data_IF_083284242092
#
_entry.id   IF_083284242092
#
_cell.length_a   1.000
_cell.length_b   1.000
_cell.length_c   1.000
_cell.angle_alpha   90.00
_cell.angle_beta   90.00
_cell.angle_gamma   90.00
#
_symmetry.space_group_name_H-M   'P 1'
#
loop_
_entity.id
_entity.type
_entity.pdbx_description
1 polymer ?
#
# COMPACT_ATOMS: atom_id res chain seq x y z
N UNK A 1 5.65 -30.01 3.27
CA UNK A 1 3.93 -30.18 2.61
C UNK A 1 3.23 -29.43 3.60
N UNK A 2 2.06 -28.13 3.25
CA UNK A 2 1.07 -27.68 3.72
C UNK A 2 0.01 -27.92 2.93
N UNK A 3 -0.84 -28.43 3.33
CA UNK A 3 -2.33 -29.33 2.87
C UNK A 3 -3.18 -28.57 3.75
N UNK A 4 -4.35 -27.82 2.73
CA UNK A 4 -5.76 -27.21 3.61
C UNK A 4 -6.87 -28.30 2.39
N UNK A 5 -7.89 -29.00 3.54
CA UNK A 5 -8.37 -29.55 2.74
C UNK A 5 -9.99 -29.27 3.42
N UNK A 6 -11.00 -28.88 1.83
CA UNK A 6 -12.35 -28.14 2.20
C UNK A 6 -12.40 -26.86 3.74
N UNK A 7 -11.16 -26.33 3.50
CA UNK A 7 -11.39 -25.68 4.16
C UNK A 7 -12.10 -24.35 4.21
N UNK A 8 -12.96 -23.89 5.07
CA UNK A 8 -14.09 -22.49 5.18
C UNK A 8 -13.58 -21.33 6.48
N UNK A 9 -13.76 -20.60 6.08
CA UNK A 9 -13.55 -19.59 7.70
C UNK A 9 -14.41 -18.65 7.33
N UNK A 10 -14.73 -18.39 8.65
CA UNK A 10 -15.59 -17.19 9.20
C UNK A 10 -15.32 -16.38 10.46
N UNK A 11 -14.97 -15.11 10.15
CA UNK A 11 -14.38 -14.26 11.49
C UNK A 11 -15.77 -14.09 12.74
N UNK A 12 -15.34 -14.34 14.04
CA UNK A 12 -16.09 -14.39 15.34
C UNK A 12 -17.26 -12.60 15.05
N UNK A 13 -18.09 -12.57 15.53
CA UNK A 13 -18.75 -11.38 15.79
C UNK A 13 -19.02 -10.22 16.56
N UNK A 14 -18.22 -9.11 16.03
CA UNK A 14 -18.44 -7.73 17.23
C UNK A 14 -19.48 -7.37 16.88
N UNK A 15 -20.60 -7.57 17.73
CA UNK A 15 -22.20 -6.64 17.53
C UNK A 15 -23.20 -7.16 16.15
N UNK A 16 -23.26 -8.29 16.91
CA UNK A 16 -24.09 -9.45 16.59
C UNK A 16 -25.53 -9.71 15.45
N UNK A 17 -24.50 -9.56 14.05
CA UNK A 17 -24.66 -9.75 12.50
C UNK A 17 -23.75 -10.66 12.31
N UNK A 18 -24.43 -11.73 11.76
CA UNK A 18 -23.57 -13.29 11.15
C UNK A 18 -22.67 -12.76 10.20
N UNK A 19 -21.26 -12.66 10.08
CA UNK A 19 -20.74 -12.35 8.69
C UNK A 19 -20.93 -13.66 8.16
N UNK A 20 -20.35 -13.50 6.46
CA UNK A 20 -20.31 -14.49 5.79
C UNK A 20 -18.77 -15.17 5.75
N UNK A 21 -19.19 -16.27 5.69
CA UNK A 21 -17.61 -16.89 5.14
C UNK A 21 -17.04 -16.20 4.19
N UNK A 22 -15.35 -16.08 4.89
CA UNK A 22 -14.68 -15.37 4.16
C UNK A 22 -13.64 -16.25 3.38
N UNK A 23 -13.71 -17.37 3.48
CA UNK A 23 -13.27 -18.52 2.70
C UNK A 23 -14.46 -19.58 2.62
N UNK A 24 -14.08 -20.84 1.66
CA UNK A 24 -15.37 -21.77 1.26
C UNK A 24 -14.79 -22.54 0.55
N UNK A 25 -14.73 -23.60 1.33
CA UNK A 25 -14.58 -25.08 0.74
C UNK A 25 -12.75 -24.71 -0.09
N UNK A 26 -11.84 -24.11 -0.01
CA UNK A 26 -10.17 -24.23 -0.20
C UNK A 26 -9.87 -25.21 0.25
N UNK A 27 -9.19 -25.78 -0.87
CA UNK A 27 -8.39 -26.91 -1.13
C UNK A 27 -6.91 -26.32 -1.92
N UNK A 28 -5.96 -26.71 -1.36
CA UNK A 28 -4.63 -26.07 -1.88
C UNK A 28 -3.75 -27.52 -1.58
N UNK A 29 -2.31 -27.57 -1.33
CA UNK A 29 -1.12 -28.11 -1.69
C UNK A 29 -0.20 -27.59 -2.36
N UNK A 30 0.58 -27.50 -0.90
CA UNK A 30 2.11 -26.69 -1.43
C UNK A 30 2.83 -27.99 -0.83
N UNK A 31 3.44 -28.21 -1.95
CA UNK A 31 5.08 -29.21 -1.38
C UNK A 31 6.45 -28.30 -1.65
N UNK A 32 7.70 -28.94 -1.15
CA UNK A 32 8.74 -28.26 -0.79
C UNK A 32 9.55 -28.00 -2.50
N UNK A 33 9.68 -26.97 -2.53
CA UNK A 33 10.22 -26.11 -3.99
C UNK A 33 8.99 -25.34 -4.90
N UNK A 34 7.85 -25.75 -4.43
CA UNK A 34 6.62 -24.72 -5.21
C UNK A 34 6.72 -23.50 -5.02
N UNK A 35 6.55 -23.10 -6.27
CA UNK A 35 6.09 -21.77 -6.43
C UNK A 35 4.66 -21.50 -6.73
N UNK A 36 3.75 -20.77 -6.19
CA UNK A 36 2.28 -20.54 -6.53
C UNK A 36 2.28 -19.10 -6.32
N UNK A 37 1.50 -18.79 -7.05
CA UNK A 37 0.70 -17.12 -6.95
C UNK A 37 -0.79 -17.76 -6.88
N UNK A 38 -1.25 -16.86 -6.06
CA UNK A 38 -2.56 -16.66 -5.64
C UNK A 38 -3.12 -15.24 -5.42
N UNK A 39 -3.66 -14.67 -6.56
CA UNK A 39 -4.50 -13.90 -7.61
C UNK A 39 -5.63 -13.18 -6.72
N UNK A 40 -5.85 -12.17 -6.34
CA UNK A 40 -7.49 -11.79 -5.87
C UNK A 40 -7.91 -10.38 -5.66
N UNK A 41 -8.83 -9.91 -5.76
CA UNK A 41 -9.10 -8.69 -5.49
C UNK A 41 -8.55 -7.96 -4.11
N UNK A 42 -8.41 -7.13 -3.52
CA UNK A 42 -8.44 -7.12 -2.36
C UNK A 42 -9.83 -6.94 -1.18
N UNK A 43 -9.23 -7.61 -0.16
CA UNK A 43 -11.25 -8.42 0.82
C UNK A 43 -11.04 -9.42 -0.13
N UNK A 44 -10.63 -10.31 -0.63
CA UNK A 44 -10.87 -11.48 -1.31
C UNK A 44 -11.01 -12.57 -0.12
N UNK A 45 -10.36 -12.21 0.68
CA UNK A 45 -9.97 -13.58 1.87
C UNK A 45 -8.43 -13.95 1.71
N UNK A 46 -7.02 -13.18 1.06
CA UNK A 46 -6.07 -13.81 0.79
C UNK A 46 -5.20 -13.71 2.17
N UNK A 47 -5.27 -12.48 2.71
CA UNK A 47 -4.49 -12.45 4.10
C UNK A 47 -4.95 -13.42 5.17
N UNK A 48 -6.38 -13.56 5.46
CA UNK A 48 -6.97 -14.96 6.09
C UNK A 48 -6.63 -15.80 5.45
N UNK A 49 -6.30 -16.11 4.52
CA UNK A 49 -5.86 -17.62 3.42
C UNK A 49 -4.55 -17.63 4.36
N UNK A 50 -3.57 -16.88 4.34
CA UNK A 50 -2.03 -16.31 4.39
C UNK A 50 -1.81 -17.18 6.10
N UNK A 51 -2.47 -16.28 7.01
CA UNK A 51 -3.04 -16.62 8.46
C UNK A 51 -3.16 -17.39 8.83
N UNK A 52 -4.54 -18.84 8.17
CA UNK A 52 -4.58 -19.64 8.26
C UNK A 52 -3.50 -20.61 8.07
N UNK A 53 -2.69 -21.11 6.61
CA UNK A 53 -1.94 -21.47 6.29
C UNK A 53 -0.15 -21.28 7.36
N UNK A 54 -0.02 -20.18 7.52
CA UNK A 54 1.08 -19.59 8.79
C UNK A 54 0.32 -20.21 10.37
N UNK A 55 -0.95 -20.83 10.30
CA UNK A 55 -1.25 -21.10 11.78
C UNK A 55 -1.47 -19.95 12.66
N UNK A 56 -1.36 -18.63 12.26
CA UNK A 56 -1.65 -17.27 12.92
C UNK A 56 -3.71 -18.03 13.30
N UNK A 57 -4.35 -18.75 12.32
CA UNK A 57 -5.76 -18.71 12.92
C UNK A 57 -5.79 -20.23 13.38
N UNK A 58 -6.57 -20.80 13.55
CA UNK A 58 -6.99 -19.88 14.64
C UNK A 58 -6.37 -19.75 16.11
N UNK A 59 -5.47 -19.72 15.93
CA UNK A 59 -3.99 -19.57 17.69
C UNK A 59 -4.52 -18.17 18.00
N UNK A 60 -4.42 -17.40 17.42
CA UNK A 60 -4.67 -15.90 17.95
C UNK A 60 -5.56 -15.06 17.61
N UNK A 61 -6.19 -16.09 16.38
CA UNK A 61 -7.32 -14.33 15.82
C UNK A 61 -8.58 -15.93 15.57
N UNK A 62 -9.91 -14.90 16.59
CA UNK A 62 -11.11 -16.09 16.63
C UNK A 62 -11.84 -15.90 15.26
N UNK A 63 -12.69 -17.22 15.57
CA UNK A 63 -12.89 -17.86 14.29
C UNK A 63 -13.48 -19.03 14.00
N UNK A 64 -14.71 -19.09 13.61
CA UNK A 64 -14.84 -20.49 12.77
C UNK A 64 -14.25 -21.08 11.82
N UNK A 65 -13.44 -22.07 12.35
CA UNK A 65 -12.43 -22.79 11.18
C UNK A 65 -13.05 -24.15 10.63
N UNK A 66 -13.47 -24.21 9.12
CA UNK A 66 -14.13 -25.44 9.01
C UNK A 66 -12.59 -26.65 8.27
N UNK A 67 -12.94 -27.55 7.79
CA UNK A 67 -12.31 -28.41 7.14
C UNK A 67 -10.30 -28.79 7.89
N UNK A 68 -9.21 -29.29 7.26
CA UNK A 68 -8.09 -29.16 7.93
C UNK A 68 -6.85 -28.64 7.07
N UNK A 69 -6.15 -28.03 7.76
CA UNK A 69 -4.82 -27.90 7.41
C UNK A 69 -3.61 -28.98 7.87
N UNK A 70 -3.13 -29.12 7.31
CA UNK A 70 -1.64 -30.33 7.61
C UNK A 70 0.02 -29.12 7.18
N UNK A 71 0.66 -29.76 8.04
CA UNK A 71 0.77 -30.67 9.22
C UNK A 71 -0.17 -30.34 10.32
N UNK A 72 -0.99 -30.98 10.92
CA UNK A 72 -1.44 -30.84 11.90
C UNK A 72 -1.18 -30.68 12.68
N UNK A 73 -1.27 -30.00 14.15
CA UNK A 73 0.57 -29.62 15.12
C UNK A 73 -0.06 -28.03 15.98
N UNK A 74 0.78 -27.83 16.63
CA UNK A 74 0.69 -26.45 17.50
C UNK A 74 1.51 -25.60 16.35
N UNK A 75 1.69 -24.32 16.41
CA UNK A 75 2.34 -23.53 15.80
C UNK A 75 3.97 -23.62 16.27
N UNK A 76 4.18 -23.79 17.82
CA UNK A 76 5.38 -24.05 18.45
C UNK A 76 6.47 -24.87 16.94
N UNK A 77 5.65 -26.11 16.98
CA UNK A 77 6.52 -27.01 16.05
C UNK A 77 6.71 -26.80 14.49
N UNK A 78 6.24 -25.23 13.79
CA UNK A 78 6.74 -25.12 12.91
C UNK A 78 7.04 -23.37 12.80
N UNK A 79 7.81 -22.83 13.83
CA UNK A 79 8.22 -21.74 13.76
C UNK A 79 9.19 -21.33 13.20
N UNK A 80 10.06 -22.83 12.78
CA UNK A 80 11.59 -22.98 12.25
C UNK A 80 11.58 -22.98 11.21
N UNK A 81 9.86 -23.49 10.15
CA UNK A 81 9.98 -23.66 9.10
C UNK A 81 8.94 -23.47 8.03
N UNK A 82 8.45 -22.01 9.04
CA UNK A 82 7.35 -21.40 8.18
C UNK A 82 7.31 -19.92 8.62
N UNK A 83 7.47 -19.28 7.46
CA UNK A 83 7.82 -17.58 7.71
C UNK A 83 6.28 -17.33 7.07
N UNK A 84 5.92 -16.12 7.53
CA UNK A 84 5.34 -15.09 6.96
C UNK A 84 5.92 -13.91 6.85
N UNK A 85 5.36 -13.35 5.80
CA UNK A 85 6.03 -11.82 5.45
C UNK A 85 4.54 -10.90 4.92
N UNK A 86 4.10 -10.13 6.17
CA UNK A 86 3.09 -10.02 6.16
C UNK A 86 2.59 -8.55 5.11
N UNK A 87 1.40 -8.47 4.93
CA UNK A 87 1.25 -7.12 3.97
C UNK A 87 1.60 -5.92 4.65
N UNK A 88 1.04 -5.32 5.85
CA UNK A 88 1.26 -4.53 7.29
C UNK A 88 2.94 -4.27 7.63
N UNK A 89 4.03 -4.19 7.08
CA UNK A 89 5.33 -4.37 7.69
C UNK A 89 5.02 -4.04 8.90
N UNK A 90 4.60 -2.22 8.86
CA UNK A 90 4.87 -1.42 10.20
C UNK A 90 4.08 -2.06 11.34
N UNK A 91 2.93 -2.72 11.16
CA UNK A 91 2.36 -3.48 12.38
C UNK A 91 2.99 -4.54 13.59
N UNK A 92 4.27 -5.67 12.51
CA UNK A 92 4.72 -6.38 13.13
C UNK A 92 6.38 -5.96 13.79
N UNK A 93 6.21 -4.47 12.95
CA UNK A 93 8.02 -4.30 13.78
C UNK A 93 8.23 -4.00 15.10
N UNK A 94 8.62 -5.24 16.15
CA UNK A 94 8.73 -5.05 17.48
C UNK A 94 9.95 -4.47 18.16
N UNK A 95 11.45 -4.28 17.44
CA UNK A 95 12.48 -4.20 17.77
C UNK A 95 12.84 -2.54 17.82
N UNK A 96 13.80 -1.71 18.42
CA UNK A 96 13.86 -0.19 18.75
C UNK A 96 14.74 0.00 17.58
N UNK A 97 16.04 -1.03 17.28
CA UNK A 97 16.86 -1.08 16.04
C UNK A 97 16.51 -2.22 14.91
N UNK A 98 17.24 -1.74 13.77
CA UNK A 98 16.88 -2.51 12.39
C UNK A 98 17.76 -3.85 13.18
N UNK A 99 19.15 -3.40 13.68
CA UNK A 99 19.67 -5.29 13.97
C UNK A 99 19.39 -6.17 15.06
N UNK A 100 18.22 -5.31 16.56
CA UNK A 100 17.53 -6.05 17.15
C UNK A 100 17.04 -7.13 16.93
N UNK A 101 15.87 -6.29 15.51
CA UNK A 101 14.72 -6.99 14.65
C UNK A 101 15.27 -8.24 13.78
N UNK A 102 16.23 -8.30 13.29
CA UNK A 102 16.37 -9.09 12.69
C UNK A 102 17.38 -10.29 13.14
N UNK A 103 17.66 -9.59 14.19
CA UNK A 103 18.11 -11.12 15.17
C UNK A 103 16.91 -11.82 16.25
N UNK A 104 15.85 -10.61 16.31
CA UNK A 104 14.69 -11.22 16.99
C UNK A 104 14.36 -13.25 16.95
N UNK A 105 13.85 -13.12 16.11
CA UNK A 105 13.58 -14.84 15.40
C UNK A 105 14.47 -15.53 15.75
N UNK A 106 16.13 -15.15 15.72
CA UNK A 106 17.25 -16.30 16.07
C UNK A 106 17.15 -16.60 16.74
N UNK A 107 17.11 -15.37 18.07
CA UNK A 107 17.30 -15.12 19.54
C UNK A 107 15.91 -16.63 20.01
N UNK A 108 14.75 -16.23 19.42
CA UNK A 108 13.56 -16.50 19.96
C UNK A 108 13.34 -18.61 19.45
N UNK A 109 14.51 -18.88 18.46
CA UNK A 109 14.91 -20.03 18.16
C UNK A 109 16.29 -20.62 18.95
N UNK A 110 16.60 -19.68 19.97
CA UNK A 110 17.70 -20.20 20.81
C UNK A 110 19.12 -20.31 19.65
N UNK A 111 19.71 -19.52 18.33
CA UNK A 111 20.67 -20.06 17.72
C UNK A 111 21.61 -19.12 18.57
N UNK A 112 22.73 -19.99 18.50
CA UNK A 112 23.98 -19.03 18.53
C UNK A 112 24.74 -18.18 18.30
N UNK A 113 25.02 -17.22 19.45
CA UNK A 113 25.68 -16.10 19.48
C UNK A 113 26.40 -15.63 17.78
N UNK A 114 27.34 -16.49 17.63
CA UNK A 114 27.94 -16.65 16.27
C UNK A 114 27.27 -17.20 15.08
N UNK A 115 26.55 -17.37 14.78
CA UNK A 115 25.88 -18.03 13.90
C UNK A 115 24.50 -16.75 13.36
N UNK A 116 24.18 -16.57 14.76
CA UNK A 116 23.08 -15.36 14.65
C UNK A 116 23.87 -14.22 13.86
N UNK A 117 24.95 -13.99 14.64
CA UNK A 117 25.73 -12.97 13.92
C UNK A 117 26.12 -12.79 12.30
N UNK A 118 25.86 -13.91 12.14
CA UNK A 118 26.70 -14.66 10.66
C UNK A 118 25.29 -14.16 9.85
N UNK A 119 24.31 -14.48 10.21
CA UNK A 119 22.92 -14.64 9.48
C UNK A 119 22.56 -12.98 9.43
N UNK A 120 23.10 -12.16 10.31
CA UNK A 120 22.05 -10.76 10.54
C UNK A 120 23.39 -10.21 9.76
N UNK A 121 24.09 -10.38 9.66
CA UNK A 121 25.40 -9.57 9.01
C UNK A 121 24.87 -9.98 6.97
N UNK A 122 24.52 -10.98 6.80
CA UNK A 122 24.20 -11.95 5.57
C UNK A 122 23.17 -11.22 5.18
N UNK A 123 21.82 -10.82 6.13
CA UNK A 123 20.42 -10.52 5.72
C UNK A 123 20.76 -8.79 5.57
N UNK A 124 21.21 -8.16 6.37
CA UNK A 124 21.69 -6.82 6.58
C UNK A 124 21.89 -6.13 4.98
N UNK A 125 23.41 -7.31 4.42
CA UNK A 125 24.05 -7.11 3.22
C UNK A 125 22.74 -7.45 1.93
N UNK A 126 22.39 -8.35 2.03
CA UNK A 126 21.48 -8.98 1.02
C UNK A 126 20.52 -7.76 0.94
N UNK A 127 19.65 -7.49 1.70
CA UNK A 127 18.32 -6.48 1.40
C UNK A 127 18.78 -4.58 1.74
N UNK A 128 20.43 -4.74 1.57
CA UNK A 128 20.74 -3.11 1.54
C UNK A 128 20.68 -2.38 2.58
N UNK A 129 20.16 -3.19 4.20
CA UNK A 129 20.32 -1.95 5.25
C UNK A 129 21.30 -2.06 6.52
N UNK A 130 22.51 -2.61 5.70
CA UNK A 130 23.92 -2.42 6.06
C UNK A 130 24.25 -0.69 6.63
N UNK A 131 24.39 0.32 6.44
CA UNK A 131 23.81 1.46 6.72
C UNK A 131 22.97 2.17 7.83
N UNK A 132 21.70 1.02 8.12
CA UNK A 132 20.74 1.52 9.00
C UNK A 132 20.69 0.36 9.81
N UNK A 133 21.64 -0.13 10.34
CA UNK A 133 22.03 -1.30 11.21
C UNK A 133 21.50 -0.75 12.63
N UNK A 134 22.05 0.37 13.00
CA UNK A 134 21.45 1.31 14.30
C UNK A 134 20.51 2.27 13.97
N UNK A 135 19.92 1.81 13.05
CA UNK A 135 18.73 3.40 13.18
C UNK A 135 17.79 3.00 13.79
N UNK A 136 16.56 3.86 14.45
CA UNK A 136 15.47 3.61 14.88
C UNK A 136 14.19 2.99 13.54
N UNK A 137 13.96 1.84 13.95
CA UNK A 137 13.24 0.94 12.69
C UNK A 137 11.66 2.26 12.76
N UNK A 138 11.31 3.01 13.77
CA UNK A 138 10.18 4.68 13.15
C UNK A 138 10.85 5.00 12.66
N UNK A 139 11.87 5.07 12.63
CA UNK A 139 12.49 6.22 11.19
C UNK A 139 12.84 5.77 9.80
N UNK A 140 12.73 4.61 9.73
CA UNK A 140 12.50 4.18 8.26
C UNK A 140 11.69 4.55 7.65
N UNK A 141 11.59 4.55 6.08
CA UNK A 141 10.62 4.59 5.19
C UNK A 141 9.99 3.51 5.41
N UNK A 142 8.51 3.71 3.97
CA UNK A 142 8.05 2.35 3.87
C UNK A 142 8.51 1.22 3.37
N UNK A 143 9.42 1.59 2.26
CA UNK A 143 10.39 0.70 1.36
C UNK A 143 11.93 -0.02 2.43
N UNK A 144 12.04 0.56 3.36
CA UNK A 144 12.99 0.03 4.08
C UNK A 144 12.45 -0.43 5.21
N UNK A 145 10.80 -0.41 5.86
CA UNK A 145 10.25 -1.48 6.79
C UNK A 145 9.68 -2.39 6.10
N UNK A 146 9.55 -2.50 4.76
CA UNK A 146 9.26 -3.62 3.56
C UNK A 146 10.29 -4.36 3.56
N UNK A 147 11.93 -4.11 3.55
CA UNK A 147 12.92 -4.95 3.17
C UNK A 147 13.48 -5.32 5.05
N UNK A 148 12.98 -4.67 5.79
CA UNK A 148 13.38 -5.03 7.47
C UNK A 148 12.69 -6.38 7.69
N UNK A 149 11.39 -6.42 7.27
CA UNK A 149 10.23 -7.19 7.60
C UNK A 149 10.71 -8.56 6.56
N UNK A 150 11.07 -8.28 4.95
CA UNK A 150 11.45 -9.21 4.52
C UNK A 150 12.80 -9.73 4.83
N UNK A 151 13.90 -9.06 5.65
CA UNK A 151 14.97 -9.69 6.37
C UNK A 151 14.75 -10.64 7.82
N UNK A 152 13.88 -10.41 8.14
CA UNK A 152 13.69 -10.63 9.48
C UNK A 152 12.39 -12.05 9.00
N UNK A 153 11.96 -11.51 8.51
CA UNK A 153 11.13 -13.03 8.03
C UNK A 153 12.20 -14.43 7.51
N UNK A 154 12.67 -13.99 6.85
CA UNK A 154 13.56 -14.94 5.84
C UNK A 154 14.85 -15.65 7.05
N UNK A 155 15.46 -14.58 7.62
CA UNK A 155 16.70 -14.80 8.48
C UNK A 155 17.12 -15.98 9.28
N UNK A 156 16.14 -16.63 9.34
CA UNK A 156 15.29 -17.81 10.03
C UNK A 156 16.45 -18.80 9.15
N UNK A 157 16.06 -18.87 7.36
CA UNK A 157 15.99 -19.59 6.32
C UNK A 157 14.83 -20.57 6.48
N UNK A 158 13.67 -20.56 6.29
CA UNK A 158 12.20 -21.26 6.67
C UNK A 158 12.19 -22.31 5.10
N UNK A 159 11.44 -23.72 5.31
CA UNK A 159 11.18 -24.19 4.34
C UNK A 159 10.58 -24.28 3.60
N UNK A 160 8.66 -22.98 3.89
CA UNK A 160 7.87 -22.56 3.32
C UNK A 160 7.64 -20.81 3.75
N UNK A 161 7.39 -20.25 2.57
CA UNK A 161 7.80 -18.46 3.50
C UNK A 161 5.76 -17.96 2.48
N UNK A 162 5.11 -17.36 3.09
CA UNK A 162 4.24 -17.08 2.29
C UNK A 162 4.58 -15.52 2.14
N UNK A 163 4.43 -14.82 1.26
CA UNK A 163 4.21 -13.51 0.93
C UNK A 163 3.02 -12.79 0.47
N UNK A 164 2.42 -12.12 1.60
CA UNK A 164 1.46 -11.60 1.34
C UNK A 164 1.54 -10.19 1.09
N UNK A 165 1.05 -9.76 -0.25
CA UNK A 165 1.52 -8.67 -1.03
C UNK A 165 2.70 -8.19 -0.89
N UNK A 166 3.52 -9.10 -0.72
CA UNK A 166 5.06 -8.35 -0.08
C UNK A 166 5.74 -7.76 -0.99
N UNK A 167 4.88 -7.42 -2.61
CA UNK A 167 5.67 -6.65 -3.62
C UNK A 167 5.12 -5.26 -3.48
N UNK A 168 4.37 -4.78 -2.98
CA UNK A 168 4.34 -3.23 -2.35
C UNK A 168 5.05 -2.72 -1.68
N UNK A 169 4.78 -1.80 -1.64
CA UNK A 169 5.72 -0.70 -0.95
C UNK A 169 7.32 -0.84 -1.37
N UNK A 170 7.28 -1.74 -2.36
CA UNK A 170 9.25 -1.99 -3.05
C UNK A 170 9.19 -1.23 -4.24
N UNK A 171 9.82 -0.59 -4.27
CA UNK A 171 10.41 0.21 -5.42
C UNK A 171 11.15 -0.98 -6.71
N UNK A 172 11.05 -0.45 -8.16
CA UNK A 172 11.33 -1.65 -9.02
C UNK A 172 12.33 -2.38 -8.71
N UNK A 173 13.38 -1.53 -8.26
CA UNK A 173 14.77 -2.47 -8.22
C UNK A 173 14.44 -3.29 -7.02
N UNK A 174 13.84 -3.01 -6.02
CA UNK A 174 13.72 -4.06 -4.85
C UNK A 174 12.69 -5.38 -5.22
N UNK A 175 11.67 -5.04 -6.46
CA UNK A 175 11.35 -5.94 -6.93
C UNK A 175 11.92 -6.86 -7.46
N UNK A 176 12.48 -6.60 -8.20
CA UNK A 176 13.35 -7.30 -8.83
C UNK A 176 14.73 -8.55 -7.83
N UNK A 177 14.90 -7.59 -6.78
CA UNK A 177 15.54 -8.44 -5.99
C UNK A 177 15.19 -9.63 -5.19
N UNK A 178 13.83 -9.45 -4.83
CA UNK A 178 13.08 -10.11 -4.32
C UNK A 178 12.07 -11.26 -4.80
N UNK A 179 11.81 -10.74 -6.57
CA UNK A 179 11.59 -11.85 -7.55
C UNK A 179 12.50 -12.74 -7.32
N UNK A 180 13.93 -12.52 -7.80
CA UNK A 180 15.27 -13.50 -8.36
C UNK A 180 15.52 -14.06 -6.74
N UNK A 181 15.12 -13.64 -5.43
CA UNK A 181 15.18 -14.32 -4.55
C UNK A 181 14.25 -15.94 -4.39
N UNK A 182 12.88 -15.27 -4.94
CA UNK A 182 12.02 -16.41 -4.71
C UNK A 182 12.24 -17.55 -5.78
N UNK A 183 12.89 -16.98 -7.04
CA UNK A 183 13.10 -17.84 -7.97
C UNK A 183 14.46 -18.65 -7.91
N UNK A 184 15.36 -18.55 -7.14
CA UNK A 184 16.77 -19.26 -6.69
C UNK A 184 16.55 -19.85 -5.46
N UNK A 185 15.73 -19.50 -4.73
CA UNK A 185 15.62 -19.63 -3.35
C UNK A 185 15.10 -21.65 -3.51
N UNK A 186 15.39 -22.55 -2.55
CA UNK A 186 15.06 -23.86 -2.46
C UNK A 186 14.12 -24.15 -1.52
N UNK A 187 13.34 -22.79 -0.83
CA UNK A 187 12.18 -22.76 0.01
C UNK A 187 10.87 -22.87 -1.00
N UNK A 188 9.79 -23.31 -0.71
CA UNK A 188 8.26 -23.59 -0.75
C UNK A 188 7.72 -21.60 -0.84
N UNK A 189 7.43 -21.05 -2.01
CA UNK A 189 6.82 -19.78 -1.43
C UNK A 189 5.32 -19.61 -2.33
N UNK A 190 4.25 -19.15 -1.60
CA UNK A 190 3.35 -18.78 -1.42
C UNK A 190 3.17 -17.67 -1.34
N UNK A 191 2.77 -16.41 -2.92
CA UNK A 191 2.58 -15.65 -3.19
C UNK A 191 1.22 -14.90 -3.16
N UNK A 192 1.17 -14.24 -2.37
CA UNK A 192 -0.76 -13.46 -2.65
C UNK A 192 -0.36 -11.74 -3.45
N UNK A 193 -0.87 -11.91 -4.40
CA UNK A 193 -1.27 -10.57 -4.79
C UNK A 193 -2.39 -10.31 -5.63
N UNK A 194 -2.90 -8.91 -5.79
CA UNK A 194 -3.52 -8.51 -6.24
C UNK A 194 -3.40 -7.45 -7.48
N UNK A 195 -1.93 -6.94 -7.59
CA UNK A 195 -1.62 -6.27 -8.75
C UNK A 195 -0.19 -6.67 -9.37
N UNK A 196 0.40 -6.44 -10.22
CA UNK A 196 1.74 -6.92 -10.88
C UNK A 196 1.47 -8.14 -11.72
N UNK A 197 0.20 -8.64 -12.54
CA UNK A 197 0.05 -9.93 -12.89
C UNK A 197 1.26 -9.90 -13.85
N UNK A 198 1.37 -9.10 -14.68
CA UNK A 198 1.94 -9.50 -15.92
C UNK A 198 3.89 -9.43 -15.49
N UNK A 199 4.22 -8.92 -13.91
CA UNK A 199 5.50 -8.83 -13.78
C UNK A 199 5.62 -10.53 -13.24
N UNK A 200 4.80 -11.09 -12.78
CA UNK A 200 4.80 -12.58 -12.14
C UNK A 200 4.82 -13.82 -13.48
N UNK A 201 4.66 -13.79 -14.63
CA UNK A 201 4.35 -14.52 -15.76
C UNK A 201 5.12 -15.84 -16.15
N UNK A 202 6.32 -15.93 -15.55
CA UNK A 202 7.74 -16.72 -15.71
C UNK A 202 8.25 -17.75 -14.68
N UNK A 203 7.48 -16.48 -13.32
CA UNK A 203 8.40 -17.38 -11.79
C UNK A 203 7.17 -18.55 -11.34
N UNK A 204 6.01 -18.35 -11.17
CA UNK A 204 5.11 -19.74 -10.71
C UNK A 204 5.13 -20.85 -11.28
N UNK A 205 5.25 -22.22 -10.74
CA UNK A 205 4.83 -23.43 -11.28
C UNK A 205 2.91 -23.22 -11.82
N UNK A 206 1.85 -22.81 -10.33
CA UNK A 206 1.03 -22.84 -10.28
C UNK A 206 0.09 -21.28 -9.94
N UNK A 207 -0.85 -21.10 -10.70
CA UNK A 207 -1.42 -19.79 -10.23
C UNK A 207 -2.58 -20.49 -10.24
N UNK A 208 -3.36 -19.64 -9.35
CA UNK A 208 -4.57 -19.82 -8.31
C UNK A 208 -5.45 -18.32 -8.36
N UNK A 209 -6.94 -18.05 -8.50
CA UNK A 209 -7.83 -17.06 -8.94
C UNK A 209 -8.58 -17.11 -7.26
N UNK A 210 -8.34 -16.25 -6.44
CA UNK A 210 -9.24 -16.17 -5.08
C UNK A 210 -10.22 -15.16 -5.25
N UNK A 211 -11.49 -15.61 -5.50
CA UNK A 211 -12.83 -14.49 -6.13
C UNK A 211 -14.14 -15.27 -4.77
N UNK A 212 -14.72 -14.53 -4.42
CA UNK A 212 -15.92 -15.02 -3.52
C UNK A 212 -16.08 -15.79 -2.31
N UNK A 213 -14.71 -16.03 -2.15
CA UNK A 213 -14.35 -17.02 -0.70
C UNK A 213 -13.56 -18.25 -1.58
N UNK A 214 -13.54 -18.53 -2.97
CA UNK A 214 -13.40 -19.74 -3.05
C UNK A 214 -11.91 -19.69 -4.00
N UNK A 215 -11.09 -20.59 -3.79
CA UNK A 215 -9.93 -20.52 -5.07
C UNK A 215 -10.22 -21.84 -5.98
N UNK A 216 -10.05 -20.95 -7.12
CA UNK A 216 -9.79 -21.74 -8.50
C UNK A 216 -8.13 -21.85 -9.09
N UNK A 217 -7.65 -22.77 -9.93
CA UNK A 217 -6.76 -22.78 -10.63
C UNK A 217 -7.14 -21.64 -11.85
N UNK A 218 -6.04 -20.57 -12.26
CA UNK A 218 -6.20 -19.79 -13.21
C UNK A 218 -5.79 -20.19 -14.58
N UNK A 219 -6.13 -20.27 -15.60
CA UNK A 219 -5.86 -20.48 -16.88
C UNK A 219 -5.13 -19.73 -17.58
N UNK A 220 -4.90 -18.37 -17.52
CA UNK A 220 -4.59 -17.06 -17.93
C UNK A 220 -5.62 -16.49 -18.82
N UNK A 221 -7.05 -16.65 -19.01
CA UNK A 221 -8.15 -15.69 -18.81
C UNK A 221 -8.55 -14.81 -18.14
N UNK A 222 -7.97 -14.08 -18.46
CA UNK A 222 -8.16 -13.06 -17.79
C UNK A 222 -8.97 -12.05 -17.00
N UNK A 223 -8.70 -10.87 -16.15
CA UNK A 223 -9.19 -10.06 -15.77
C UNK A 223 -8.89 -8.76 -16.95
N UNK A 224 -9.59 -8.72 -17.85
CA UNK A 224 -9.24 -7.58 -18.41
C UNK A 224 -9.94 -6.62 -17.65
N UNK A 225 -8.73 -5.57 -17.07
CA UNK A 225 -8.69 -4.77 -16.49
C UNK A 225 -9.53 -3.67 -17.07
N UNK A 226 -10.74 -2.77 -17.34
CA UNK A 226 -11.50 -2.06 -18.23
C UNK A 226 -10.53 -0.73 -17.96
N UNK A 227 -9.81 -0.35 -18.69
CA UNK A 227 -8.97 0.81 -19.22
C UNK A 227 -10.07 2.09 -19.05
N UNK A 228 -9.94 2.78 -17.70
CA UNK A 228 -11.00 4.00 -18.02
C UNK A 228 -10.94 4.86 -19.43
N UNK A 229 -11.94 4.97 -19.30
CA UNK A 229 -11.88 6.11 -20.33
C UNK A 229 -11.21 7.57 -19.83
N UNK A 230 -10.40 8.22 -20.85
CA UNK A 230 -10.04 9.53 -20.31
C UNK A 230 -10.98 10.58 -19.79
N UNK A 231 -11.08 10.56 -18.82
CA UNK A 231 -12.38 11.47 -18.27
C UNK A 231 -11.80 13.06 -18.83
N UNK A 232 -12.78 13.31 -19.89
CA UNK A 232 -12.24 14.79 -20.52
C UNK A 232 -13.47 16.31 -19.52
N UNK A 233 -12.62 15.95 -18.21
CA UNK A 233 -13.37 17.45 -17.12
C UNK A 233 -13.16 18.75 -17.35
N UNK A 234 -14.03 19.25 -17.50
CA UNK A 234 -14.03 20.57 -17.71
C UNK A 234 -12.85 21.06 -17.63
N UNK A 235 -11.89 21.86 -18.19
CA UNK A 235 -10.53 22.39 -17.70
C UNK A 235 -10.80 23.68 -17.96
N UNK A 236 -11.05 24.32 -16.32
CA UNK A 236 -11.07 25.58 -16.05
C UNK A 236 -10.02 26.26 -15.36
N UNK A 237 -9.29 25.58 -14.55
CA UNK A 237 -7.98 25.92 -13.55
C UNK A 237 -6.76 25.28 -13.75
N UNK A 238 -6.02 25.76 -13.51
CA UNK A 238 -4.17 25.20 -14.24
C UNK A 238 -3.15 25.83 -12.62
N UNK A 239 -2.68 24.68 -11.81
CA UNK A 239 -1.67 25.05 -11.24
C UNK A 239 -0.13 24.72 -12.13
N UNK A 240 0.66 25.49 -11.57
CA UNK A 240 1.90 26.01 -12.49
C UNK A 240 3.27 25.48 -11.47
N UNK A 241 4.14 25.39 -11.40
CA UNK A 241 5.19 25.72 -10.91
C UNK A 241 6.33 25.85 -11.61
N UNK A 242 7.31 26.81 -11.44
CA UNK A 242 8.38 27.42 -11.88
C UNK A 242 9.97 27.16 -10.91
N UNK A 243 10.53 27.01 -11.52
CA UNK A 243 12.02 27.23 -11.00
C UNK A 243 11.97 26.78 -9.41
N UNK A 244 11.70 25.65 -9.26
CA UNK A 244 11.06 25.60 -7.48
C UNK A 244 12.73 25.04 -6.57
N UNK A 245 12.83 25.31 -6.05
CA UNK A 245 14.23 24.51 -5.46
C UNK A 245 13.72 24.46 -3.77
N UNK A 246 14.43 23.51 -3.04
CA UNK A 246 13.97 23.03 -1.54
C UNK A 246 15.12 22.00 -1.55
N UNK A 247 15.64 22.64 0.70
CA UNK A 247 16.86 21.96 0.86
C UNK A 247 16.29 21.36 1.80
N UNK A 248 16.13 19.70 2.04
CA UNK A 248 16.16 19.50 3.26
C UNK A 248 17.59 19.40 4.43
N UNK A 249 17.30 19.32 5.39
CA UNK A 249 18.49 19.92 6.76
C UNK A 249 18.46 18.28 6.80
N UNK A 250 19.63 18.16 6.97
CA UNK A 250 20.92 16.95 7.09
C UNK A 250 20.57 16.35 8.21
N UNK A 251 20.27 14.90 7.95
CA UNK A 251 19.58 13.98 8.81
C UNK A 251 20.92 13.87 10.20
N UNK A 252 22.25 13.81 9.28
CA UNK A 252 23.19 13.94 10.04
C UNK A 252 24.52 14.31 9.48
N UNK A 253 25.47 15.14 10.30
CA UNK A 253 26.85 15.51 9.82
C UNK A 253 27.69 14.83 8.63
N UNK A 254 27.32 13.58 8.59
CA UNK A 254 27.81 12.86 7.58
C UNK A 254 26.87 12.36 5.98
N UNK A 255 25.80 13.00 6.19
CA UNK A 255 24.86 12.76 4.78
C UNK A 255 25.20 14.16 4.37
N UNK A 256 25.15 14.37 2.55
CA UNK A 256 24.96 15.84 2.22
C UNK A 256 23.29 15.83 2.20
N UNK A 257 22.86 17.66 1.90
CA UNK A 257 21.62 17.79 2.38
C UNK A 257 21.23 16.98 0.84
N UNK A 258 19.77 16.96 0.72
CA UNK A 258 18.71 16.30 -0.08
C UNK A 258 18.34 17.90 -0.51
N UNK A 259 18.54 17.95 -2.36
CA UNK A 259 18.09 18.59 -3.13
C UNK A 259 16.77 18.60 -3.89
N UNK A 260 15.63 19.34 -4.05
CA UNK A 260 14.81 19.04 -5.03
C UNK A 260 14.73 20.35 -5.90
N UNK A 261 14.86 20.30 -7.36
CA UNK A 261 15.13 20.95 -8.19
C UNK A 261 13.76 20.69 -9.09
N UNK A 262 12.84 21.57 -9.25
CA UNK A 262 12.05 21.72 -10.36
C UNK A 262 11.51 22.84 -11.31
N UNK A 263 12.24 22.73 -12.33
CA UNK A 263 12.40 23.73 -13.46
C UNK A 263 10.97 23.99 -13.93
N UNK A 264 10.32 22.87 -14.05
CA UNK A 264 8.45 23.17 -14.67
C UNK A 264 7.67 22.03 -14.36
N UNK A 265 6.69 22.16 -13.85
CA UNK A 265 5.24 21.30 -13.57
C UNK A 265 4.47 22.03 -13.90
N UNK A 266 3.17 21.64 -14.50
CA UNK A 266 1.86 21.70 -14.45
C UNK A 266 0.85 20.73 -14.43
N UNK A 267 -0.20 21.33 -14.43
CA UNK A 267 -1.64 20.51 -14.15
C UNK A 267 -2.85 21.06 -14.35
N UNK A 268 -3.56 20.61 -14.69
CA UNK A 268 -4.72 20.95 -15.74
C UNK A 268 -6.38 20.39 -14.73
N UNK A 269 -7.13 20.93 -15.25
CA UNK A 269 -8.19 20.71 -14.34
C UNK A 269 -8.85 19.60 -15.00
N UNK A 270 -9.48 18.26 -14.55
CA UNK A 270 -9.91 17.01 -14.92
C UNK A 270 -8.68 16.53 -15.76
N UNK A 271 -7.40 16.90 -15.73
CA UNK A 271 -6.26 15.87 -16.19
C UNK A 271 -6.26 15.16 -14.62
N UNK A 272 -5.14 13.41 -15.30
CA UNK A 272 -4.81 12.91 -14.41
C UNK A 272 -3.11 13.05 -15.05
N UNK A 273 -2.44 12.87 -14.35
CA UNK A 273 -1.01 13.59 -14.17
C UNK A 273 -0.27 12.48 -13.29
N UNK A 274 0.73 11.26 -13.76
CA UNK A 274 1.14 10.44 -13.06
C UNK A 274 3.10 11.17 -12.88
N UNK A 275 3.19 10.96 -11.25
CA UNK A 275 4.71 11.50 -10.90
C UNK A 275 5.35 9.89 -10.15
N UNK A 276 6.18 9.48 -10.89
CA UNK A 276 7.07 8.34 -10.67
C UNK A 276 8.27 8.87 -10.30
N UNK A 277 8.74 7.53 -9.68
CA UNK A 277 10.49 7.35 -9.36
C UNK A 277 10.35 6.49 -8.23
N UNK A 278 11.74 6.38 -7.99
CA UNK A 278 12.09 5.34 -6.82
C UNK A 278 11.99 6.16 -5.33
N UNK A 279 12.40 5.38 -4.28
CA UNK A 279 12.10 5.45 -2.92
C UNK A 279 13.42 7.05 -2.53
N UNK A 280 12.94 8.37 -2.06
CA UNK A 280 13.88 9.00 -1.73
C UNK A 280 14.46 9.70 -2.43
N UNK A 281 13.02 9.79 -4.02
CA UNK A 281 13.75 10.43 -5.10
C UNK A 281 12.82 12.09 -5.06
N UNK A 282 12.23 12.52 -3.94
CA UNK A 282 11.70 13.73 -3.90
C UNK A 282 10.15 13.92 -3.85
N UNK A 283 9.32 12.90 -4.60
CA UNK A 283 8.13 12.73 -4.61
C UNK A 283 7.26 13.32 -3.93
N UNK A 284 7.49 13.05 -2.26
CA UNK A 284 6.44 12.90 -1.35
C UNK A 284 7.06 14.90 -0.82
N UNK A 285 8.54 15.39 -0.70
CA UNK A 285 8.67 16.67 -0.52
C UNK A 285 8.07 17.68 -1.45
N UNK A 286 8.40 16.99 -2.96
CA UNK A 286 7.82 17.98 -4.05
C UNK A 286 6.03 17.94 -3.57
N UNK A 287 5.08 16.71 -3.28
CA UNK A 287 3.63 17.05 -3.22
C UNK A 287 3.42 17.94 -2.00
N UNK A 288 4.51 17.95 -0.96
CA UNK A 288 4.10 18.88 0.40
C UNK A 288 4.42 20.31 0.06
N UNK A 289 5.23 20.56 -1.17
CA UNK A 289 5.36 21.97 -1.63
C UNK A 289 4.27 22.22 -1.93
N UNK A 290 3.43 21.69 -3.11
CA UNK A 290 2.34 21.44 -3.72
C UNK A 290 0.85 21.97 -3.24
N UNK A 291 0.80 21.28 -1.92
CA UNK A 291 -0.49 21.56 -0.73
C UNK A 291 -0.12 22.78 0.11
N UNK A 292 1.35 23.37 0.08
CA UNK A 292 1.79 24.24 1.28
C UNK A 292 2.06 23.88 2.37
N UNK A 293 2.12 22.37 2.38
CA UNK A 293 3.01 22.25 3.54
C UNK A 293 4.05 22.46 4.07
N UNK A 294 5.05 22.17 3.44
CA UNK A 294 6.41 22.75 3.44
C UNK A 294 6.69 24.16 2.67
N UNK A 295 7.80 24.77 2.90
CA UNK A 295 8.34 26.12 2.52
C UNK A 295 8.74 25.85 1.48
N UNK A 296 9.09 26.43 -0.05
CA UNK A 296 10.01 26.51 -1.30
C UNK A 296 11.07 27.81 -0.85
N UNK A 297 12.41 27.09 -1.18
CA UNK A 297 13.37 28.34 -0.68
C UNK A 297 13.63 29.34 -2.26
N UNK A 298 12.99 28.59 -3.37
CA UNK A 298 13.04 29.56 -4.61
C UNK A 298 11.99 29.10 -5.40
N UNK A 299 11.54 29.95 -6.11
CA UNK A 299 10.53 29.75 -7.67
C UNK A 299 9.05 29.86 -6.86
N UNK A 300 8.13 29.54 -7.77
CA UNK A 300 6.74 30.16 -7.88
C UNK A 300 5.84 29.21 -8.00
N UNK A 301 4.55 28.52 -7.17
CA UNK A 301 3.37 28.32 -7.06
C UNK A 301 2.64 29.07 -7.75
N UNK A 302 1.88 28.79 -8.98
CA UNK A 302 0.61 29.54 -9.27
C UNK A 302 -0.46 28.99 -9.58
N UNK A 303 -1.33 29.35 -8.85
CA UNK A 303 -2.61 29.39 -9.65
C UNK A 303 -3.57 30.11 -10.72
N UNK A 304 -4.09 29.58 -11.49
CA UNK A 304 -4.84 30.87 -12.64
C UNK A 304 -4.24 31.87 -13.16
N UNK A 305 -2.95 32.10 -12.93
CA UNK A 305 -1.68 33.18 -13.26
C UNK A 305 -1.68 33.68 -12.05
N UNK A 306 -1.79 33.82 -10.68
CA UNK A 306 -1.37 34.23 -9.41
C UNK A 306 -0.72 33.49 -8.72
N UNK A 307 0.41 33.72 -8.06
CA UNK A 307 1.58 33.43 -7.37
C UNK A 307 0.49 32.72 -5.73
N UNK A 308 0.76 31.69 -5.44
CA UNK A 308 -0.05 30.93 -4.66
C UNK A 308 1.02 31.22 -3.16
N UNK A 309 0.69 31.49 -2.08
CA UNK A 309 1.49 31.14 -0.68
C UNK A 309 0.61 29.78 0.02
N UNK A 310 1.20 29.57 1.03
CA UNK A 310 0.81 28.61 1.59
C UNK A 310 -0.59 28.57 2.05
N UNK A 311 -1.25 29.49 2.63
CA UNK A 311 -2.90 28.91 2.81
C UNK A 311 -3.67 28.66 1.42
N UNK A 312 -3.29 29.54 0.43
CA UNK A 312 -3.75 29.43 -0.46
C UNK A 312 -4.23 28.07 -1.24
N UNK A 313 -2.53 27.58 -1.53
CA UNK A 313 -2.48 26.39 -1.74
C UNK A 313 -3.04 25.11 -0.43
N UNK A 314 -2.92 25.00 0.56
CA UNK A 314 -3.89 24.61 1.70
C UNK A 314 -5.56 24.29 1.29
N UNK A 315 -5.89 25.72 0.74
CA UNK A 315 -7.34 25.61 -0.11
C UNK A 315 -7.39 24.89 -1.15
N UNK A 316 -7.02 25.07 -1.76
CA UNK A 316 -7.19 24.72 -3.28
C UNK A 316 -6.37 23.02 -3.85
N UNK A 317 -5.24 22.57 -2.75
CA UNK A 317 -4.98 21.69 -3.60
C UNK A 317 -5.52 20.52 -1.95
N UNK A 318 -5.52 19.11 -2.07
CA UNK A 318 -5.79 18.21 -0.99
C UNK A 318 -4.56 17.18 -1.06
N UNK A 319 -4.14 16.99 -0.87
CA UNK A 319 -3.02 15.83 -0.45
C UNK A 319 -3.71 14.65 0.42
N UNK A 320 -4.03 13.65 -0.34
CA UNK A 320 -4.27 12.27 0.22
C UNK A 320 -2.58 11.49 0.06
N UNK A 321 -2.19 11.15 1.81
CA UNK A 321 -1.08 10.30 2.45
C UNK A 321 -1.15 9.12 1.55
N UNK A 322 -0.21 8.30 1.66
CA UNK A 322 -0.49 7.30 1.31
C UNK A 322 -0.79 5.90 2.51
N UNK A 323 -1.09 6.19 3.95
CA UNK A 323 -0.96 5.70 4.51
C UNK A 323 -2.61 6.03 5.32
N UNK A 324 -3.70 5.90 5.23
CA UNK A 324 -5.19 6.77 5.68
C UNK A 324 -4.52 7.11 7.32
N UNK A 325 -4.17 6.24 8.13
CA UNK A 325 -4.15 6.54 9.26
C UNK A 325 -3.82 8.13 9.99
N UNK A 326 -2.78 8.37 9.04
CA UNK A 326 -2.43 10.10 8.90
C UNK A 326 -3.80 10.62 9.00
N UNK A 327 -4.52 10.47 8.34
CA UNK A 327 -5.94 11.19 8.30
C UNK A 327 -7.20 10.87 8.55
N UNK A 328 -7.73 10.18 9.09
CA UNK A 328 -8.67 9.08 9.65
C UNK A 328 -8.54 9.42 11.54
N UNK A 329 -9.00 10.28 12.03
CA UNK A 329 -8.66 10.34 13.73
C UNK A 329 -9.80 10.55 14.07
N UNK A 330 -11.30 10.60 13.87
CA UNK A 330 -12.14 10.33 14.57
C UNK A 330 -13.34 9.03 14.43
N UNK A 331 -14.20 9.06 15.20
CA UNK A 331 -14.63 7.32 16.01
C UNK A 331 -15.48 7.39 14.68
N UNK A 332 -16.39 7.39 14.02
CA UNK A 332 -17.32 6.96 13.16
C UNK A 332 -17.11 7.31 11.46
N UNK A 333 -17.16 6.77 10.46
CA UNK A 333 -17.70 7.28 9.27
C UNK A 333 -18.03 8.46 8.94
N UNK A 334 -19.51 8.26 10.17
CA UNK A 334 -20.46 10.04 9.89
C UNK A 334 -19.50 11.13 10.17
N UNK A 335 -18.95 11.41 11.23
CA UNK A 335 -18.22 12.11 12.19
C UNK A 335 -17.06 12.66 11.19
N UNK A 336 -16.01 12.14 10.68
CA UNK A 336 -14.72 11.89 9.43
C UNK A 336 -15.86 12.66 8.60
N UNK A 337 -16.58 12.50 7.53
CA UNK A 337 -17.54 12.94 6.51
C UNK A 337 -18.05 14.25 6.94
N UNK A 338 -18.86 14.48 7.85
CA UNK A 338 -19.48 15.67 8.85
C UNK A 338 -18.20 16.53 9.04
N UNK A 339 -16.85 16.11 9.27
CA UNK A 339 -15.73 17.28 9.82
C UNK A 339 -15.09 17.83 8.08
N UNK A 340 -14.99 17.09 7.57
CA UNK A 340 -14.93 17.20 6.07
C UNK A 340 -15.77 18.65 5.30
N UNK A 341 -17.10 18.26 5.47
CA UNK A 341 -18.31 18.63 4.88
C UNK A 341 -18.24 20.02 5.75
N UNK A 342 -17.93 20.15 6.73
CA UNK A 342 -17.75 21.55 7.95
C UNK A 342 -16.98 22.86 7.65
N UNK A 343 -15.87 22.50 6.68
CA UNK A 343 -15.30 23.38 5.73
C UNK A 343 -15.90 24.32 4.66
N UNK A 344 -16.82 23.54 4.10
CA UNK A 344 -17.51 24.21 3.23
C UNK A 344 -18.72 25.21 3.40
N UNK A 345 -18.81 25.94 2.50
CA UNK A 345 -19.99 27.38 2.60
C UNK A 345 -21.15 27.21 2.23
N UNK A 346 -21.76 25.72 2.88
CA UNK A 346 -23.02 25.12 2.07
C UNK A 346 -24.23 25.11 3.25
N UNK A 347 -25.24 24.93 3.34
CA UNK A 347 -26.62 24.87 4.50
C UNK A 347 -26.22 23.30 5.25
N UNK A 348 -26.60 23.34 5.88
CA UNK A 348 -26.93 22.17 6.59
C UNK A 348 -27.38 20.87 6.16
N UNK A 349 -28.73 21.24 5.37
CA UNK A 349 -29.27 20.40 5.00
C UNK A 349 -28.71 19.90 3.74
N UNK A 350 -28.07 20.71 2.94
CA UNK A 350 -27.10 20.38 1.91
C UNK A 350 -25.08 19.72 2.44
N UNK A 351 -25.49 19.95 3.63
CA UNK A 351 -24.46 19.17 4.07
C UNK A 351 -24.67 17.77 4.19
N UNK A 352 -25.49 17.06 4.79
CA UNK A 352 -26.56 16.25 4.85
C UNK A 352 -27.24 15.11 4.04
N UNK A 353 -27.85 15.93 2.87
CA UNK A 353 -27.78 15.15 1.53
C UNK A 353 -26.63 14.86 0.96
N UNK A 354 -25.46 15.69 1.21
CA UNK A 354 -24.37 15.30 0.66
C UNK A 354 -23.32 14.02 1.34
N UNK A 355 -23.47 13.96 2.31
CA UNK A 355 -23.04 13.18 3.78
C UNK A 355 -23.46 11.91 3.06
N UNK A 356 -24.82 11.49 2.77
CA UNK A 356 -25.58 10.14 2.11
C UNK A 356 -24.82 10.12 1.32
N UNK A 357 -25.09 11.01 0.30
CA UNK A 357 -25.06 10.74 -1.39
C UNK A 357 -23.40 10.33 -1.41
N UNK A 358 -22.35 10.88 -0.41
CA UNK A 358 -20.97 10.15 -1.04
C UNK A 358 -21.05 9.13 -0.04
N UNK A 359 -21.37 8.65 1.26
CA UNK A 359 -21.68 7.39 2.23
C UNK A 359 -21.94 6.41 1.10
N UNK A 360 -23.02 6.54 0.13
CA UNK A 360 -23.81 6.10 -0.91
C UNK A 360 -22.61 5.34 -2.11
N UNK A 361 -22.25 6.59 -2.50
CA UNK A 361 -21.26 6.61 -3.80
C UNK A 361 -19.80 5.51 -3.46
N UNK A 362 -19.67 5.46 -2.23
CA UNK A 362 -18.61 5.14 -1.80
C UNK A 362 -18.44 3.72 -0.81
N UNK A 363 -19.85 3.27 -0.85
CA UNK A 363 -20.24 1.97 -0.33
C UNK A 363 -19.66 1.99 1.20
N UNK A 364 -20.01 2.91 1.71
CA UNK A 364 -19.59 3.14 3.47
C UNK A 364 -21.07 2.94 4.16
N UNK A 365 -20.83 2.66 5.11
CA UNK A 365 -21.51 2.75 6.72
C UNK A 365 -21.47 3.91 7.59
N UNK A 366 -22.21 4.97 7.41
CA UNK A 366 -21.75 5.43 8.22
C UNK A 366 -21.82 5.70 9.92
N UNK A 367 -22.70 4.28 10.31
CA UNK A 367 -22.35 4.20 11.72
C UNK A 367 -20.97 3.19 11.89
N UNK A 368 -20.29 2.79 10.46
CA UNK A 368 -19.05 2.06 11.40
C UNK A 368 -18.43 2.69 11.99
N UNK A 369 -17.37 1.96 12.93
CA UNK A 369 -16.06 2.98 13.52
C UNK A 369 -14.90 2.60 12.87
N UNK A 370 -14.50 3.89 12.25
CA UNK A 370 -12.95 3.91 11.27
C UNK A 370 -12.04 3.10 12.15
N UNK A 371 -11.58 3.03 12.70
CA UNK A 371 -10.55 2.25 13.48
C UNK A 371 -10.67 0.60 13.01
N UNK A 372 -11.96 0.10 13.21
CA UNK A 372 -12.11 -1.04 13.14
C UNK A 372 -12.21 -1.89 11.80
N UNK A 373 -11.99 -0.56 10.94
CA UNK A 373 -11.94 -0.80 9.63
C UNK A 373 -10.90 -1.34 8.84
N UNK A 374 -11.02 -2.28 7.83
CA UNK A 374 -9.92 -2.54 7.24
C UNK A 374 -9.20 -1.88 6.38
N UNK A 375 -7.93 -1.57 6.28
CA UNK A 375 -6.92 -0.67 5.30
C UNK A 375 -7.57 -0.33 4.00
N UNK A 376 -8.03 -1.43 3.18
CA UNK A 376 -8.72 -1.09 1.84
C UNK A 376 -10.20 -0.17 2.53
N UNK A 377 -10.55 -0.67 3.32
CA UNK A 377 -11.98 0.60 3.71
C UNK A 377 -11.47 1.94 4.57
N UNK A 378 -10.53 1.99 4.94
CA UNK A 378 -10.33 3.26 5.25
C UNK A 378 -9.28 3.99 4.24
N UNK A 379 -8.63 3.43 3.25
CA UNK A 379 -8.20 3.91 2.10
C UNK A 379 -9.81 4.47 1.37
N UNK A 380 -10.87 3.73 1.02
CA UNK A 380 -12.15 4.00 0.30
C UNK A 380 -12.66 5.52 1.75
N UNK A 381 -12.29 5.49 2.77
CA UNK A 381 -13.06 6.71 3.47
C UNK A 381 -12.13 7.69 3.37
N UNK A 382 -11.11 7.59 3.13
CA UNK A 382 -10.08 8.33 2.66
C UNK A 382 -10.04 9.27 1.61
N UNK A 383 -10.10 8.62 0.44
CA UNK A 383 -10.73 9.19 -0.60
C UNK A 383 -12.46 9.86 -0.57
N UNK A 384 -13.34 9.13 -0.03
CA UNK A 384 -14.45 9.67 0.37
C UNK A 384 -14.26 11.06 0.90
N UNK A 385 -13.75 11.38 1.89
CA UNK A 385 -13.58 12.92 2.74
C UNK A 385 -12.81 13.82 1.40
N UNK A 386 -11.77 13.26 0.61
CA UNK A 386 -11.18 14.15 -0.82
C UNK A 386 -12.39 14.75 -1.57
N UNK A 387 -12.96 13.79 -2.14
CA UNK A 387 -14.17 13.97 -2.51
C UNK A 387 -15.24 14.79 -2.12
N UNK A 388 -15.39 15.00 -0.59
CA UNK A 388 -16.27 16.04 -0.35
C UNK A 388 -15.73 17.31 0.52
N UNK A 389 -14.64 17.14 0.21
CA UNK A 389 -13.77 18.71 0.01
C UNK A 389 -13.97 19.64 -1.01
N UNK A 390 -14.60 18.97 -2.09
CA UNK A 390 -14.35 19.46 -3.41
C UNK A 390 -13.29 20.67 -4.02
N UNK A 391 -11.86 20.36 -3.75
CA UNK A 391 -10.80 21.25 -4.47
C UNK A 391 -10.75 20.86 -5.86
N UNK A 392 -9.91 22.11 -6.50
CA UNK A 392 -9.39 22.11 -7.77
C UNK A 392 -8.69 21.01 -8.01
N UNK A 393 -7.50 21.14 -7.06
CA UNK A 393 -6.38 20.08 -7.66
C UNK A 393 -6.03 19.20 -6.29
N UNK A 394 -5.95 17.75 -6.60
CA UNK A 394 -5.49 16.44 -5.62
C UNK A 394 -4.03 16.15 -6.32
N UNK A 395 -3.46 15.81 -5.03
CA UNK A 395 -2.18 15.01 -4.75
C UNK A 395 -2.79 13.78 -3.80
N UNK A 396 -3.06 12.44 -4.92
CA UNK A 396 -3.14 10.88 -4.34
C UNK A 396 -2.13 10.39 -4.69
N UNK A 397 -1.32 10.20 -3.20
CA UNK A 397 -0.34 9.34 -2.73
C UNK A 397 -0.53 7.85 -2.47
N UNK A 398 -0.33 7.02 -3.51
CA UNK A 398 -0.10 5.87 -3.94
C UNK A 398 -1.67 5.35 -3.36
N UNK A 399 -2.67 5.90 -4.17
CA UNK A 399 -4.15 5.67 -4.15
C UNK A 399 -4.70 4.27 -4.75
N UNK A 400 -3.98 3.97 -5.39
CA UNK A 400 -3.73 2.01 -6.16
C UNK A 400 -3.28 1.63 -4.75
N UNK A 401 -2.83 1.46 -3.40
CA UNK A 401 -2.35 0.84 -2.46
C UNK A 401 -3.58 0.27 -1.99
N UNK A 402 -4.01 -0.83 -1.57
CA UNK A 402 -4.85 -1.60 -1.04
C UNK A 402 -6.36 -1.77 -1.62
N UNK A 403 -6.36 -0.82 -2.70
CA UNK A 403 -7.40 -1.27 -3.61
C UNK A 403 -7.33 -1.83 -4.93
N UNK A 404 -8.36 -2.35 -5.48
CA UNK A 404 -8.28 -3.05 -7.22
C UNK A 404 -8.09 -1.31 -7.92
N UNK A 405 -7.42 -1.93 -8.65
CA UNK A 405 -7.71 -1.24 -10.14
C UNK A 405 -8.65 -0.29 -10.55
N UNK A 406 -9.98 -1.44 -10.41
CA UNK A 406 -11.42 -0.59 -11.05
C UNK A 406 -11.78 0.12 -9.82
N UNK A 407 -11.56 0.07 -8.32
CA UNK A 407 -12.01 0.68 -7.42
C UNK A 407 -10.63 2.33 -7.35
N UNK A 408 -9.58 2.03 -7.64
CA UNK A 408 -8.73 3.33 -7.54
C UNK A 408 -9.26 3.81 -8.96
N UNK A 409 -9.47 3.41 -10.17
CA UNK A 409 -9.93 4.37 -11.52
C UNK A 409 -11.07 5.07 -10.87
N UNK A 410 -12.21 4.16 -10.74
CA UNK A 410 -13.70 5.12 -10.21
C UNK A 410 -13.44 5.92 -9.08
N UNK A 411 -12.21 5.74 -8.45
CA UNK A 411 -12.07 7.46 -7.33
C UNK A 411 -11.67 8.47 -8.60
N UNK A 412 -10.61 8.42 -9.09
CA UNK A 412 -10.15 8.73 -10.23
C UNK A 412 -11.11 9.65 -11.15
N UNK A 413 -11.57 8.96 -11.72
CA UNK A 413 -12.89 9.45 -12.57
C UNK A 413 -13.94 10.42 -11.65
N UNK A 414 -14.76 9.96 -10.41
CA UNK A 414 -15.63 10.66 -9.41
C UNK A 414 -14.70 12.17 -9.66
N UNK A 415 -13.55 12.27 -8.92
CA UNK A 415 -12.32 13.29 -8.74
C UNK A 415 -12.63 14.65 -10.27
N UNK A 416 -11.67 13.88 -11.40
CA UNK A 416 -11.89 13.89 -12.43
C UNK A 416 -13.11 15.05 -13.04
N UNK A 417 -14.63 13.89 -12.76
CA UNK A 417 -15.62 14.63 -13.53
C UNK A 417 -15.97 15.98 -12.60
N UNK A 418 -15.64 16.11 -11.37
CA UNK A 418 -15.74 16.97 -10.63
C UNK A 418 -15.02 18.19 -11.19
N UNK A 419 -14.04 18.21 -11.75
CA UNK A 419 -13.22 19.15 -12.42
C UNK A 419 -11.80 19.23 -11.87
N UNK A 420 -11.80 18.35 -11.01
CA UNK A 420 -10.38 18.05 -10.15
C UNK A 420 -9.08 17.74 -11.22
N UNK A 421 -8.05 18.42 -10.75
CA UNK A 421 -6.71 18.09 -11.66
C UNK A 421 -6.10 16.86 -10.59
N UNK A 422 -5.57 16.00 -11.38
CA UNK A 422 -5.11 15.29 -10.41
C UNK A 422 -3.46 14.57 -10.43
N UNK A 423 -2.44 15.00 -9.39
CA UNK A 423 -1.37 14.53 -9.55
C UNK A 423 -1.62 12.68 -8.71
N UNK A 424 -1.25 11.46 -9.22
CA UNK A 424 -1.35 10.77 -8.93
C UNK A 424 0.21 10.49 -8.75
N UNK A 425 0.58 9.86 -7.36
CA UNK A 425 2.09 8.85 -7.20
C UNK A 425 1.69 7.87 -7.26
N UNK A 426 2.46 6.95 -7.67
CA UNK A 426 2.03 5.55 -7.46
C UNK A 426 4.03 4.98 -8.15
N UNK A 427 4.20 3.88 -7.71
CA UNK A 427 4.94 2.92 -8.20
C UNK A 427 4.21 2.03 -9.08
N UNK A 428 3.15 2.16 -9.60
CA UNK A 428 2.94 0.93 -10.59
C UNK A 428 3.10 2.00 -11.66
N UNK A 429 3.70 1.32 -12.71
CA UNK A 429 3.76 1.60 -13.97
C UNK A 429 2.85 1.43 -15.11
N UNK A 430 2.06 0.11 -15.02
CA UNK A 430 1.26 -0.23 -15.52
C UNK A 430 -0.22 0.67 -15.16
N UNK A 431 -0.61 0.91 -13.73
CA UNK A 431 -1.99 1.40 -13.64
C UNK A 431 -1.25 3.11 -13.77
N UNK A 432 -0.58 3.16 -13.85
CA UNK A 432 0.23 4.87 -14.20
C UNK A 432 0.00 5.18 -15.87
N UNK A 433 0.40 4.32 -16.78
CA UNK A 433 0.09 3.64 -18.25
C UNK A 433 -1.24 3.80 -18.64
N UNK A 434 -2.00 3.34 -17.37
CA UNK A 434 -4.11 3.22 -17.76
C UNK A 434 -4.28 4.62 -17.64
N UNK A 435 -4.31 5.02 -16.68
CA UNK A 435 -5.01 6.58 -15.95
C UNK A 435 -4.16 7.72 -16.65
N UNK A 436 -2.80 8.05 -16.79
CA UNK A 436 -2.19 9.01 -16.50
C UNK A 436 -2.24 9.59 -18.37
N UNK A 437 -2.65 11.06 -18.40
CA UNK A 437 -2.49 11.20 -19.49
C UNK A 437 -1.15 12.34 -20.09
N UNK A 438 -0.49 12.29 -18.75
CA UNK A 438 1.12 12.53 -19.27
C UNK A 438 2.02 12.35 -17.28
N UNK A 439 3.13 12.12 -17.90
CA UNK A 439 3.92 11.93 -17.06
C UNK A 439 4.92 12.03 -16.63
N UNK A 440 5.67 12.28 -15.19
CA UNK A 440 6.38 12.75 -14.50
C UNK A 440 7.37 11.91 -14.19
N UNK A 441 8.24 12.42 -14.41
CA UNK A 441 9.35 11.42 -13.48
C UNK A 441 10.26 12.23 -12.02
N UNK A 442 10.48 11.86 -11.50
CA UNK A 442 11.51 12.01 -10.09
C UNK A 442 13.02 10.97 -10.24
N UNK A 443 13.96 11.79 -9.94
CA UNK A 443 15.12 10.86 -9.87
C UNK A 443 15.98 12.15 -9.37
N UNK A 444 16.67 11.50 -8.56
CA UNK A 444 17.98 11.94 -7.77
C UNK A 444 17.40 13.79 -7.57
N UNK A 445 16.37 13.74 -6.60
CA UNK A 445 16.00 15.52 -5.98
C UNK A 445 15.70 16.49 -8.02
N UNK A 446 15.35 16.05 -9.03
CA UNK A 446 14.84 16.35 -9.68
C UNK A 446 13.69 15.79 -10.59
N UNK A 447 12.27 16.86 -11.08
CA UNK A 447 11.39 16.29 -11.65
C UNK A 447 11.26 16.81 -12.97
N UNK A 448 11.12 15.83 -14.07
CA UNK A 448 10.69 16.17 -15.30
C UNK A 448 9.71 15.17 -15.79
N UNK A 449 9.21 16.04 -17.23
CA UNK A 449 8.40 15.33 -17.96
C UNK A 449 8.72 14.40 -19.04
N UNK A 450 8.43 12.83 -18.84
CA UNK A 450 8.33 11.63 -19.75
C UNK A 450 8.05 12.18 -21.26
#
# INVERSE_FOLDING_TARGET
MIKAENLSFRYDHFGGKEREKVLKNINLTVEKGDKILILGEPESGKTTLSMILSSLIPEFVEGELEGKVYPEGDMKDRMDKYALVPQNSGEFILSETVEDEISFPLESLGIGREEMKERVEKALFFWGLQHLREASTSELSGGEKRRLMLSTSLVTEPDFVIYDESFDDLDVSWREVLKKHIETSGEASVVMASRFISYFDSLFNRIYLLENGELKEWKGEGAVIPRPEAVKGRKNNRLECRNITFTHPRRSSNTPPFILEVDNFSLESGEVVALMGPNGSGKSTFSRLLCGLDDKERGSIVIDGKECGKEDLGRSVGYMFQNPDYQIFLPTVKDELSYSLSFLKISEKEKEKRLEETASLFSLDLSDTASLMSYGERKRLQSAIYYSLDRPFYILDELDSALSYKESVSILQRLSEKGAGILLITHDEEFAAMVAERRYRAQEGRIYEE
#
